data_IF_490270222346
#
_entry.id   IF_490270222346
#
_cell.length_a   1.000
_cell.length_b   1.000
_cell.length_c   1.000
_cell.angle_alpha   90.00
_cell.angle_beta   90.00
_cell.angle_gamma   90.00
#
_symmetry.space_group_name_H-M   'P 1'
#
loop_
_entity.id
_entity.type
_entity.pdbx_description
1 polymer ?
#
# COMPACT_ATOMS: atom_id res chain seq x y z
N UNK A 1 -16.99 -12.42 -14.07
CA UNK A 1 -17.68 -10.84 -13.33
C UNK A 1 -17.90 -10.10 -14.42
N UNK A 2 -18.69 -9.14 -14.28
CA UNK A 2 -19.01 -8.22 -15.13
C UNK A 2 -18.73 -7.05 -14.38
N UNK A 3 -17.48 -5.92 -14.79
CA UNK A 3 -16.84 -4.99 -14.79
C UNK A 3 -17.75 -3.74 -15.16
N UNK A 4 -18.46 -2.84 -14.36
CA UNK A 4 -18.88 -1.65 -15.20
C UNK A 4 -17.83 -0.57 -14.62
N UNK A 5 -17.42 -0.53 -15.98
CA UNK A 5 -16.27 0.52 -16.46
C UNK A 5 -17.45 2.18 -15.78
N UNK A 6 -16.92 3.06 -15.17
CA UNK A 6 -17.22 4.24 -14.71
C UNK A 6 -16.43 5.26 -15.65
N UNK A 7 -17.07 6.41 -16.32
CA UNK A 7 -16.66 7.13 -17.29
C UNK A 7 -15.69 8.02 -17.04
N UNK A 8 -14.73 8.18 -17.52
CA UNK A 8 -13.85 9.37 -17.39
C UNK A 8 -14.59 11.16 -17.37
N UNK A 9 -14.26 11.65 -16.84
CA UNK A 9 -14.75 13.29 -16.53
C UNK A 9 -13.23 13.58 -16.42
N UNK A 10 -12.64 13.88 -16.82
CA UNK A 10 -11.50 14.89 -16.94
C UNK A 10 -11.68 16.03 -16.46
N UNK A 11 -11.60 16.66 -15.26
CA UNK A 11 -11.61 18.28 -15.07
C UNK A 11 -11.03 18.45 -13.43
N UNK A 12 -10.37 17.79 -13.46
CA UNK A 12 -8.53 18.64 -12.19
C UNK A 12 -7.52 18.69 -12.74
N UNK A 13 -7.09 19.62 -13.18
CA UNK A 13 -5.42 20.05 -13.75
C UNK A 13 -4.43 19.83 -12.35
N UNK A 14 -3.81 18.19 -12.68
CA UNK A 14 -2.55 18.74 -11.28
C UNK A 14 -2.95 18.08 -10.44
N UNK A 15 -2.82 16.83 -9.90
CA UNK A 15 -1.94 16.90 -8.45
C UNK A 15 -2.87 16.25 -7.03
N UNK A 16 -4.24 16.15 -6.95
CA UNK A 16 -4.76 15.63 -5.99
C UNK A 16 -4.53 14.31 -5.81
N UNK A 17 -3.39 14.07 -5.08
CA UNK A 17 -2.96 13.16 -3.81
C UNK A 17 -4.22 12.70 -2.88
N UNK A 18 -4.45 11.86 -2.10
CA UNK A 18 -5.18 11.25 -1.66
C UNK A 18 -4.41 11.59 -0.16
N UNK A 19 -4.38 12.09 0.87
CA UNK A 19 -3.73 12.34 2.16
C UNK A 19 -4.65 11.77 3.05
N UNK A 20 -4.04 10.89 3.84
CA UNK A 20 -4.57 10.43 5.18
C UNK A 20 -3.72 11.11 6.01
N UNK A 21 -4.13 12.33 6.91
CA UNK A 21 -3.73 13.60 7.36
C UNK A 21 -3.68 12.61 8.77
N UNK A 22 -4.45 11.99 9.28
CA UNK A 22 -4.46 11.72 11.37
C UNK A 22 -4.69 9.68 11.13
N UNK A 23 -3.83 9.17 9.95
CA UNK A 23 -3.45 7.84 9.93
C UNK A 23 -2.59 7.37 10.93
N UNK A 24 -2.26 6.52 11.86
CA UNK A 24 -0.49 7.12 12.18
C UNK A 24 -0.69 4.84 12.21
N UNK A 25 -1.49 4.46 12.07
CA UNK A 25 -1.34 2.62 12.14
C UNK A 25 -2.27 2.13 10.84
N UNK A 26 -2.31 1.48 10.38
CA UNK A 26 -2.78 0.30 8.69
C UNK A 26 -2.48 -1.01 9.27
N UNK A 27 -3.55 -1.68 9.23
CA UNK A 27 -3.51 -3.07 9.75
C UNK A 27 -4.38 -3.73 8.17
N UNK A 28 -3.77 -4.55 7.57
CA UNK A 28 -4.50 -5.27 6.82
C UNK A 28 -4.45 -6.75 6.59
N UNK A 29 -5.35 -7.40 7.72
CA UNK A 29 -5.24 -8.68 8.09
C UNK A 29 -6.16 -9.86 7.77
N UNK A 30 -5.92 -11.23 7.69
CA UNK A 30 -6.34 -12.03 7.10
C UNK A 30 -7.30 -11.44 5.76
N UNK A 31 -6.97 -10.95 4.90
CA UNK A 31 -7.57 -10.63 3.31
C UNK A 31 -6.77 -11.52 2.11
N UNK A 32 -6.94 -12.79 2.23
CA UNK A 32 -6.21 -13.79 1.27
C UNK A 32 -6.24 -13.53 -0.07
N UNK A 33 -7.52 -12.74 -0.86
CA UNK A 33 -7.51 -12.49 -2.13
C UNK A 33 -7.19 -10.71 -2.13
N UNK A 34 -6.66 -10.24 -1.47
CA UNK A 34 -6.31 -8.75 -1.36
C UNK A 34 -5.21 -8.94 -2.24
N UNK A 35 -5.08 -8.17 -3.48
CA UNK A 35 -3.79 -7.88 -4.50
C UNK A 35 -3.12 -6.63 -4.19
N UNK A 36 -4.02 -5.93 -3.66
CA UNK A 36 -3.35 -4.34 -3.31
C UNK A 36 -3.97 -3.82 -2.55
N UNK A 37 -3.07 -2.84 -1.52
CA UNK A 37 -4.62 -1.60 -1.23
C UNK A 37 -4.99 -0.39 -1.88
N UNK A 38 -4.58 -0.29 -3.08
CA UNK A 38 -5.15 -0.16 -4.02
C UNK A 38 -4.57 0.10 -5.61
N UNK A 39 -5.55 -0.08 -6.74
CA UNK A 39 -4.51 -0.95 -7.79
C UNK A 39 -5.10 0.10 -9.05
N UNK A 40 -4.81 1.48 -8.16
CA UNK A 40 -5.65 2.59 -9.45
C UNK A 40 -4.44 3.63 -9.00
N UNK A 41 -3.71 4.58 -10.12
CA UNK A 41 -2.42 5.06 -10.48
C UNK A 41 -2.97 6.45 -9.20
N UNK A 42 -3.08 6.47 -8.50
CA UNK A 42 -3.55 7.27 -7.32
C UNK A 42 -1.94 7.57 -6.24
N UNK A 43 -1.54 8.83 -6.11
CA UNK A 43 -0.97 9.70 -5.13
C UNK A 43 -1.73 9.10 -4.01
N UNK A 44 -0.60 8.45 -2.45
CA UNK A 44 -0.97 8.74 -1.01
C UNK A 44 -0.18 9.12 -0.72
N UNK A 45 -0.88 10.20 0.24
CA UNK A 45 0.26 10.80 1.34
C UNK A 45 0.00 10.54 2.74
N UNK A 46 0.97 10.05 3.84
CA UNK A 46 0.57 9.63 5.05
C UNK A 46 1.59 10.07 6.01
N UNK A 47 1.37 11.54 6.35
CA UNK A 47 2.32 12.39 6.97
C UNK A 47 2.28 11.71 8.42
N UNK A 48 1.21 11.04 9.19
CA UNK A 48 1.52 10.61 10.25
C UNK A 48 1.15 9.25 10.69
N UNK A 49 1.51 8.36 9.44
CA UNK A 49 1.57 6.60 9.40
C UNK A 49 2.95 6.46 9.88
N UNK A 50 2.69 5.78 11.41
CA UNK A 50 4.29 4.85 12.05
C UNK A 50 4.04 3.51 12.11
N UNK A 51 3.12 2.93 11.94
CA UNK A 51 2.97 1.64 11.95
C UNK A 51 2.30 1.08 10.84
N UNK A 52 2.59 -0.07 10.14
CA UNK A 52 1.89 -1.02 8.77
C UNK A 52 2.02 -2.22 9.52
N UNK A 53 1.24 -3.24 9.48
CA UNK A 53 1.23 -4.11 9.66
C UNK A 53 0.34 -5.12 8.47
N UNK A 54 0.63 -6.06 8.18
CA UNK A 54 0.06 -6.97 6.63
C UNK A 54 0.47 -8.16 7.24
N UNK A 55 -0.87 -9.25 7.84
CA UNK A 55 -0.78 -10.04 7.58
C UNK A 55 -1.87 -11.13 7.10
N UNK A 56 -1.27 -12.25 6.89
CA UNK A 56 -1.82 -13.27 5.95
C UNK A 56 -2.88 -12.93 4.91
N UNK A 57 -2.30 -11.67 4.22
CA UNK A 57 -2.28 -11.13 2.78
C UNK A 57 -1.78 -12.08 1.85
N UNK A 58 -1.93 -13.41 1.39
CA UNK A 58 -1.01 -13.93 0.66
C UNK A 58 -1.10 -13.26 -1.09
N UNK A 59 -2.27 -13.30 -1.48
CA UNK A 59 -1.95 -12.98 -2.77
C UNK A 59 -1.30 -11.38 -2.83
N UNK A 60 -1.24 -10.54 -2.00
CA UNK A 60 -1.11 -9.39 -2.20
C UNK A 60 0.57 -8.70 -2.45
N UNK A 61 0.66 -8.90 -3.96
CA UNK A 61 2.03 -8.32 -4.69
C UNK A 61 2.49 -6.76 -4.06
N UNK A 62 2.02 -5.98 -4.08
CA UNK A 62 2.18 -4.49 -3.87
C UNK A 62 1.33 -3.76 -3.01
N UNK A 63 1.64 -2.65 -2.57
CA UNK A 63 0.82 -1.90 -1.73
C UNK A 63 -0.13 -1.33 -2.32
N UNK A 64 0.11 -0.28 -3.77
CA UNK A 64 -0.65 0.64 -4.71
C UNK A 64 0.43 0.89 -6.06
N UNK A 65 -0.81 0.94 -7.14
CA UNK A 65 0.22 1.16 -8.18
C UNK A 65 0.72 2.47 -8.25
N UNK A 66 -0.08 3.65 -8.14
CA UNK A 66 0.30 4.39 -7.67
C UNK A 66 1.52 4.70 -6.63
N UNK A 67 2.00 6.20 -6.12
CA UNK A 67 2.75 6.30 -5.17
C UNK A 67 2.80 6.67 -3.42
N UNK A 68 2.89 6.07 -2.57
CA UNK A 68 2.89 5.94 -1.42
C UNK A 68 3.79 6.88 -0.16
N UNK A 69 3.51 8.18 -0.31
CA UNK A 69 4.21 8.71 0.71
C UNK A 69 4.27 8.55 2.17
N UNK A 70 5.43 8.13 2.97
CA UNK A 70 5.10 7.55 4.23
C UNK A 70 6.37 8.05 5.04
N UNK A 71 6.19 9.49 5.62
CA UNK A 71 7.25 10.41 6.02
C UNK A 71 7.84 9.95 7.58
N UNK A 72 6.59 9.21 8.22
CA UNK A 72 7.58 8.53 9.45
C UNK A 72 7.53 7.16 9.66
N UNK A 73 7.56 6.49 9.20
CA UNK A 73 7.49 5.11 8.49
C UNK A 73 8.81 4.83 8.40
N UNK A 74 9.09 3.75 9.12
CA UNK A 74 10.73 3.33 9.38
C UNK A 74 10.22 1.44 8.67
N UNK A 75 9.14 1.02 9.64
CA UNK A 75 9.29 -0.25 10.01
C UNK A 75 8.35 -1.29 9.46
N UNK A 76 7.80 -2.04 8.63
CA UNK A 76 6.38 -2.73 8.47
C UNK A 76 6.84 -4.29 9.02
N UNK A 77 5.55 -4.53 9.62
CA UNK A 77 5.48 -5.71 9.96
C UNK A 77 4.84 -6.75 8.87
N UNK A 78 5.38 -7.76 8.37
CA UNK A 78 4.95 -8.86 7.27
C UNK A 78 4.60 -9.99 7.50
N UNK A 79 3.52 -10.49 8.00
CA UNK A 79 3.66 -12.14 8.52
C UNK A 79 4.21 -11.93 9.70
N UNK A 80 3.84 -11.59 10.64
CA UNK A 80 5.08 -11.52 11.90
C UNK A 80 6.32 -11.31 11.78
N UNK A 81 7.08 -10.41 10.34
CA UNK A 81 8.19 -10.10 10.79
C UNK A 81 8.22 -8.66 10.75
N UNK A 82 9.44 -8.23 11.05
CA UNK A 82 9.54 -6.87 11.66
C UNK A 82 10.77 -6.84 9.87
N UNK A 83 10.39 -5.45 8.99
CA UNK A 83 11.38 -5.39 8.17
C UNK A 83 11.70 -3.62 7.92
N UNK A 84 12.44 -3.10 7.68
CA UNK A 84 13.21 -1.64 7.04
C UNK A 84 12.17 -1.39 6.09
N UNK A 85 11.90 -0.70 6.38
CA UNK A 85 10.85 0.50 5.22
C UNK A 85 12.24 0.45 4.27
N UNK A 86 11.64 0.20 2.80
CA UNK A 86 12.84 -0.09 1.35
C UNK A 86 12.63 1.03 0.89
N UNK A 87 12.43 2.63 0.79
CA UNK A 87 12.08 3.64 0.06
C UNK A 87 10.36 3.72 0.40
N UNK A 88 10.39 2.75 0.09
CA UNK A 88 8.51 2.56 0.05
C UNK A 88 7.86 1.24 0.37
N UNK A 89 6.62 1.25 0.50
CA UNK A 89 5.76 0.04 0.94
C UNK A 89 6.00 -0.81 -0.28
N UNK A 90 5.71 -0.85 -1.45
CA UNK A 90 6.01 -1.51 -2.86
C UNK A 90 7.19 -2.51 -2.83
N UNK A 91 8.37 -1.46 -2.60
CA UNK A 91 9.60 -2.09 -2.56
C UNK A 91 9.99 -3.02 -1.09
N UNK A 92 9.07 -2.55 0.36
CA UNK A 92 9.46 -3.25 1.02
C UNK A 92 8.29 -4.61 0.62
N UNK A 93 7.21 -4.45 -0.03
CA UNK A 93 6.94 -6.32 0.27
C UNK A 93 6.85 -6.82 -0.70
N UNK A 94 7.74 -5.99 -1.58
CA UNK A 94 8.17 -6.92 -2.99
C UNK A 94 9.69 -7.51 -2.36
N UNK A 95 10.07 -6.94 -1.77
CA UNK A 95 11.72 -7.95 -1.23
C UNK A 95 11.56 -9.04 -0.37
N UNK A 96 9.77 -8.77 0.56
CA UNK A 96 9.34 -9.88 1.26
C UNK A 96 9.04 -11.29 0.35
N UNK A 97 8.28 -10.62 -0.50
CA UNK A 97 7.42 -11.75 -1.56
C UNK A 97 8.98 -12.81 -1.82
N UNK A 98 9.92 -11.73 -2.44
CA UNK A 98 11.25 -12.71 -2.72
C UNK A 98 11.84 -13.68 -2.03
N UNK A 99 12.06 -12.86 -0.62
CA UNK A 99 12.77 -13.89 0.67
C UNK A 99 11.84 -15.33 0.72
N UNK A 100 10.40 -15.22 0.58
CA UNK A 100 9.72 -16.50 0.79
C UNK A 100 9.91 -17.42 -0.37
N UNK A 101 10.31 -17.27 -1.61
CA UNK A 101 10.45 -17.89 -2.56
C UNK A 101 12.01 -18.66 -3.25
N UNK A 102 12.78 -17.77 -2.68
CA UNK A 102 13.78 -18.37 -2.62
C UNK A 102 14.00 -19.48 -1.38
#
# INVERSE_FOLDING_TARGET
>A
MKEIVRNESEDAVGGAGITFSGLRYLELDALPSLEGFCLKNQTFQFPSLSGVTIKGCHQMKMFSLGVSRTRLLENVIIDDISMALKGDLNNTLESHVRLRQG
#
